data_IF_857458844496
#
_entry.id   IF_857458844496
#
_cell.length_a   1.000
_cell.length_b   1.000
_cell.length_c   1.000
_cell.angle_alpha   90.00
_cell.angle_beta   90.00
_cell.angle_gamma   90.00
#
_symmetry.space_group_name_H-M   'P 1'
#
loop_
_entity.id
_entity.type
_entity.pdbx_description
1 polymer ?
#
# COMPACT_ATOMS: atom_id res chain seq x y z
N UNK A 1 2.96 -1.39 -14.08
CA UNK A 1 3.44 -2.55 -13.00
C UNK A 1 2.51 -3.31 -12.16
N UNK A 2 1.84 -2.72 -11.70
CA UNK A 2 0.65 -3.21 -10.46
C UNK A 2 -0.01 -4.27 -11.61
N UNK A 3 -0.75 -4.03 -12.44
CA UNK A 3 -1.46 -4.40 -13.20
C UNK A 3 -0.72 -5.65 -13.88
N UNK A 4 0.34 -5.80 -14.37
CA UNK A 4 1.13 -6.61 -15.00
C UNK A 4 1.59 -7.86 -13.96
N UNK A 5 1.65 -7.42 -12.56
CA UNK A 5 2.22 -8.81 -11.84
C UNK A 5 0.82 -8.92 -11.47
N UNK A 6 -0.48 -8.23 -11.19
CA UNK A 6 -1.72 -9.00 -11.07
C UNK A 6 -2.19 -10.16 -12.03
N UNK A 7 -1.78 -9.69 -13.50
CA UNK A 7 -2.22 -10.29 -14.57
C UNK A 7 -1.35 -11.70 -14.46
N UNK A 8 0.03 -11.78 -13.91
CA UNK A 8 0.68 -12.86 -13.86
C UNK A 8 0.12 -13.53 -12.78
N UNK A 9 -0.35 -13.53 -11.36
CA UNK A 9 -1.36 -14.15 -10.49
C UNK A 9 -2.22 -14.56 -11.08
N UNK A 10 -3.22 -13.90 -11.82
CA UNK A 10 -4.69 -14.32 -12.38
C UNK A 10 -4.26 -15.46 -13.42
N UNK A 11 -3.66 -15.83 -13.90
CA UNK A 11 -3.43 -16.90 -14.58
C UNK A 11 -3.15 -18.19 -13.47
N UNK A 12 -3.04 -19.72 -14.12
CA UNK A 12 -3.24 -20.72 -13.08
C UNK A 12 -2.36 -20.99 -12.76
N UNK A 13 -1.40 -20.11 -12.87
CA UNK A 13 0.39 -20.91 -12.83
C UNK A 13 1.63 -19.47 -12.79
N UNK A 14 1.56 -18.63 -11.94
CA UNK A 14 3.34 -18.43 -11.75
C UNK A 14 4.45 -19.08 -12.25
N UNK A 15 4.93 -19.61 -13.34
CA UNK A 15 6.01 -20.13 -13.58
C UNK A 15 6.72 -19.86 -12.57
N UNK A 16 7.64 -20.96 -12.60
CA UNK A 16 9.21 -20.25 -11.69
C UNK A 16 9.92 -19.20 -12.37
N UNK A 17 10.07 -19.00 -14.07
CA UNK A 17 10.56 -18.33 -14.87
C UNK A 17 10.37 -16.78 -14.56
N UNK A 18 8.61 -16.89 -14.19
CA UNK A 18 8.01 -15.49 -14.17
C UNK A 18 8.69 -14.76 -12.58
N UNK A 19 8.61 -15.69 -11.82
CA UNK A 19 9.36 -15.18 -10.23
C UNK A 19 9.60 -14.14 -10.35
N UNK A 20 11.06 -14.44 -10.53
CA UNK A 20 12.10 -13.15 -11.05
C UNK A 20 11.83 -11.70 -11.73
N UNK A 21 10.56 -12.14 -12.65
CA UNK A 21 10.01 -10.84 -12.95
C UNK A 21 9.34 -10.18 -11.89
N UNK A 22 8.24 -10.78 -11.46
CA UNK A 22 7.02 -10.36 -10.41
C UNK A 22 8.11 -9.77 -9.47
N UNK A 23 8.63 -10.46 -9.02
CA UNK A 23 10.14 -9.45 -7.96
C UNK A 23 10.72 -8.44 -8.33
N UNK A 24 11.09 -8.33 -9.79
CA UNK A 24 11.67 -6.85 -10.04
C UNK A 24 10.38 -5.61 -10.70
N UNK A 25 9.21 -6.01 -10.91
CA UNK A 25 8.18 -4.95 -10.37
C UNK A 25 8.07 -4.97 -9.41
N UNK A 26 7.32 -5.53 -8.19
CA UNK A 26 7.22 -5.33 -7.15
C UNK A 26 8.40 -4.40 -6.81
N UNK A 27 9.83 -4.56 -6.42
CA UNK A 27 10.64 -3.45 -6.09
C UNK A 27 10.77 -2.68 -7.20
N UNK A 28 10.22 -2.29 -8.22
CA UNK A 28 10.56 -1.15 -8.98
C UNK A 28 8.90 -0.45 -8.48
N UNK A 29 7.90 -0.89 -8.18
CA UNK A 29 6.82 -0.44 -7.40
C UNK A 29 6.98 0.26 -6.31
N UNK A 30 7.66 -0.16 -5.22
CA UNK A 30 8.34 0.03 -3.94
C UNK A 30 9.06 1.46 -4.33
N UNK A 31 10.30 1.22 -5.10
CA UNK A 31 10.80 2.46 -5.38
C UNK A 31 10.35 3.68 -5.69
N UNK A 32 9.28 3.56 -7.17
CA UNK A 32 8.27 4.46 -7.20
C UNK A 32 7.54 5.01 -5.94
N UNK A 33 6.89 4.68 -4.93
CA UNK A 33 6.51 4.68 -3.83
C UNK A 33 7.62 5.72 -3.16
N UNK A 34 8.58 4.90 -2.86
CA UNK A 34 9.48 6.32 -1.96
C UNK A 34 9.83 7.24 -2.77
N UNK A 35 9.77 7.31 -3.96
CA UNK A 35 9.87 8.67 -4.37
C UNK A 35 8.76 9.35 -4.46
N UNK A 36 7.60 8.75 -4.61
CA UNK A 36 6.23 9.74 -4.15
C UNK A 36 6.28 9.92 -2.89
N UNK A 37 6.95 9.68 -1.90
CA UNK A 37 6.77 10.23 -0.43
C UNK A 37 7.99 11.34 -0.15
N UNK A 38 9.07 11.17 -1.01
CA UNK A 38 10.18 12.13 -1.35
C UNK A 38 9.64 13.32 -1.44
N UNK A 39 8.99 13.43 -2.73
CA UNK A 39 7.70 14.43 -3.22
C UNK A 39 7.02 15.67 -2.96
N UNK A 40 6.34 14.51 -2.10
CA UNK A 40 5.46 15.08 -0.73
C UNK A 40 6.75 15.89 0.22
N UNK A 41 7.59 15.22 0.56
CA UNK A 41 8.42 16.05 1.55
C UNK A 41 8.65 17.20 0.83
N UNK A 42 9.47 17.55 -0.59
CA UNK A 42 9.89 18.67 -1.14
C UNK A 42 8.74 19.49 -0.97
N UNK A 43 7.30 19.28 -1.20
CA UNK A 43 6.36 20.36 -1.29
C UNK A 43 6.19 20.64 0.43
N UNK A 44 6.35 20.14 1.36
CA UNK A 44 5.99 20.26 2.49
C UNK A 44 6.89 21.58 3.09
N UNK A 45 8.19 21.52 2.18
CA UNK A 45 9.07 22.77 1.99
C UNK A 45 8.66 24.32 1.82
N UNK A 46 7.62 24.13 0.96
CA UNK A 46 6.72 25.23 0.49
C UNK A 46 5.95 26.41 1.69
N UNK A 47 6.51 27.39 1.81
CA UNK A 47 5.80 28.09 2.35
C UNK A 47 4.10 28.92 2.25
N UNK A 48 3.33 28.77 3.50
CA UNK A 48 1.57 28.83 3.56
C UNK A 48 1.82 30.27 2.16
N UNK A 49 2.61 30.76 2.41
CA UNK A 49 2.56 32.30 1.28
C UNK A 49 2.93 31.76 -0.02
N UNK A 50 3.72 31.31 -0.25
CA UNK A 50 3.85 30.43 -1.87
C UNK A 50 2.73 29.31 -1.73
N UNK A 51 1.85 28.95 -1.23
CA UNK A 51 0.93 28.12 -1.88
C UNK A 51 -0.33 28.69 -1.82
N UNK A 52 0.03 30.03 -1.22
CA UNK A 52 -1.55 31.08 -1.59
C UNK A 52 -1.55 31.32 -2.75
N UNK A 53 -0.29 31.88 -3.18
CA UNK A 53 -0.73 32.47 -4.75
C UNK A 53 -1.08 31.55 -5.99
N UNK A 54 -1.15 30.07 -5.86
CA UNK A 54 -1.78 29.26 -6.70
C UNK A 54 -2.95 27.99 -5.95
N UNK A 55 -3.17 28.39 -5.01
CA UNK A 55 -4.50 27.61 -4.11
C UNK A 55 -5.64 27.52 -5.03
N UNK A 56 -6.01 28.63 -5.60
CA UNK A 56 -6.62 28.85 -6.31
C UNK A 56 -7.50 28.56 -7.49
N UNK A 57 -5.97 28.22 -8.27
CA UNK A 57 -5.86 27.26 -9.61
C UNK A 57 -5.95 25.82 -9.27
N UNK A 58 -5.89 25.36 -8.09
CA UNK A 58 -5.94 23.98 -8.07
C UNK A 58 -7.85 23.61 -7.41
N UNK A 59 -8.32 24.49 -7.23
CA UNK A 59 -10.08 24.57 -6.73
C UNK A 59 -10.87 24.28 -8.28
N UNK A 60 -11.45 23.05 -8.20
CA UNK A 60 -11.83 22.20 -7.01
C UNK A 60 -11.42 21.22 -6.65
N UNK A 61 -9.99 20.69 -7.24
CA UNK A 61 -9.15 19.19 -6.87
C UNK A 61 -8.85 19.41 -5.72
N UNK A 62 -8.46 17.67 -4.77
CA UNK A 62 -8.45 17.09 -3.88
C UNK A 62 -7.53 15.88 -4.12
N UNK A 63 -6.56 16.07 -2.95
CA UNK A 63 -6.01 14.40 -3.29
C UNK A 63 -6.53 13.43 -2.76
N UNK A 64 -8.30 13.33 -2.31
CA UNK A 64 -8.80 12.61 -2.27
C UNK A 64 -9.75 12.22 -2.91
N UNK A 65 -9.35 12.96 -4.21
CA UNK A 65 -9.99 12.54 -5.57
C UNK A 65 -9.42 12.04 -6.55
N UNK A 66 -8.14 11.26 -6.22
CA UNK A 66 -7.62 10.55 -7.02
C UNK A 66 -7.89 9.49 -6.78
N UNK A 67 -8.68 8.66 -8.41
CA UNK A 67 -9.22 7.85 -9.15
C UNK A 67 -8.03 6.75 -8.84
N UNK A 68 -7.11 6.78 -9.89
CA UNK A 68 -5.80 6.05 -9.98
C UNK A 68 -5.14 5.96 -8.47
N UNK A 69 -5.29 6.79 -7.55
CA UNK A 69 -4.69 6.41 -5.77
C UNK A 69 -5.54 5.79 -5.16
N UNK A 70 -6.87 5.52 -5.49
CA UNK A 70 -7.60 4.82 -4.70
C UNK A 70 -7.70 3.39 -5.69
N UNK A 71 -7.93 3.22 -6.82
CA UNK A 71 -7.64 1.85 -7.39
C UNK A 71 -6.59 1.09 -7.43
N UNK A 72 -5.14 2.14 -6.97
CA UNK A 72 -3.53 1.37 -6.53
C UNK A 72 -4.35 0.78 -4.78
N UNK A 73 -4.65 1.27 -4.33
CA UNK A 73 -4.94 0.93 -2.85
C UNK A 73 -6.43 -0.35 -2.84
N UNK A 74 -7.52 -0.33 -4.08
CA UNK A 74 -8.01 -1.61 -4.18
C UNK A 74 -7.42 -2.97 -4.50
N UNK A 75 -6.43 -2.44 -5.30
CA UNK A 75 -5.28 -3.49 -6.27
C UNK A 75 -4.33 -4.02 -5.03
N UNK A 76 -3.79 -3.48 -4.51
CA UNK A 76 -2.80 -3.63 -3.25
C UNK A 76 -3.50 -4.85 -2.09
N UNK A 77 -4.98 -4.20 -2.21
CA UNK A 77 -5.98 -5.14 -0.67
C UNK A 77 -5.62 -4.53 0.53
N UNK A 78 -5.54 -2.82 0.14
CA UNK A 78 -5.73 -2.15 1.41
C UNK A 78 -7.12 -2.29 1.86
N UNK A 79 -7.47 -3.14 3.16
CA UNK A 79 -8.84 -2.83 4.13
C UNK A 79 -9.42 -1.67 4.21
N UNK A 80 -10.80 -1.40 4.05
CA UNK A 80 -11.40 -0.34 4.21
C UNK A 80 -10.80 0.53 5.59
N UNK A 81 -10.69 -0.52 6.45
CA UNK A 81 -10.47 -0.23 8.10
C UNK A 81 -9.06 0.14 8.61
N UNK A 82 -8.22 0.14 7.13
CA UNK A 82 -6.56 0.84 7.45
C UNK A 82 -6.59 1.91 6.67
N UNK A 83 -7.33 2.31 6.16
CA UNK A 83 -7.10 3.76 5.06
C UNK A 83 -7.64 5.02 5.79
N UNK A 84 -7.53 6.21 5.44
CA UNK A 84 -6.94 7.08 6.38
C UNK A 84 -8.60 7.63 6.02
N UNK A 85 -9.21 7.91 7.06
CA UNK A 85 -10.50 8.28 7.08
C UNK A 85 -10.60 10.05 7.26
N UNK A 86 -11.56 11.12 6.25
CA UNK A 86 -11.15 12.48 6.49
C UNK A 86 -13.11 12.61 7.39
N UNK A 87 -12.90 12.60 8.49
CA UNK A 87 -14.17 12.57 9.08
C UNK A 87 -14.27 11.66 9.26
N UNK A 88 -16.11 11.00 9.34
CA UNK A 88 -16.72 9.71 9.24
C UNK A 88 -17.04 9.19 7.64
N UNK A 89 -16.88 9.82 6.75
CA UNK A 89 -17.02 9.41 5.53
C UNK A 89 -16.00 7.86 4.58
N UNK A 90 -16.68 7.70 3.63
CA UNK A 90 -15.87 6.56 3.29
C UNK A 90 -14.86 7.16 2.15
N UNK A 91 -13.84 6.31 1.91
CA UNK A 91 -12.85 7.16 0.64
C UNK A 91 -13.51 7.57 -0.66
N UNK A 92 -14.42 6.33 -1.04
CA UNK A 92 -15.00 6.85 -2.28
C UNK A 92 -16.15 8.30 -2.35
N UNK A 93 -16.25 8.92 -0.97
CA UNK A 93 -17.10 10.02 -0.90
C UNK A 93 -16.93 10.79 -1.56
N UNK A 94 -15.82 11.34 -1.67
CA UNK A 94 -14.90 12.44 -2.60
C UNK A 94 -15.15 12.25 -4.37
N UNK A 95 -15.77 11.47 -4.63
CA UNK A 95 -15.97 11.16 -5.98
C UNK A 95 -17.17 11.11 -6.70
N UNK A 96 -17.60 11.50 -7.89
CA UNK A 96 -18.57 11.82 -8.19
C UNK A 96 -18.91 10.48 -9.87
N UNK A 97 -19.69 10.70 -10.30
CA UNK A 97 -19.99 9.73 -11.49
C UNK A 97 -19.60 8.61 -11.67
N UNK A 98 -18.71 8.87 -12.94
CA UNK A 98 -17.90 7.34 -13.75
C UNK A 98 -17.14 7.35 -13.24
N UNK A 99 -15.97 7.95 -12.43
CA UNK A 99 -15.11 8.15 -11.60
C UNK A 99 -15.30 6.80 -9.89
N UNK A 100 -16.54 7.70 -9.16
CA UNK A 100 -16.64 6.84 -8.17
C UNK A 100 -17.15 4.89 -8.72
N UNK A 101 -17.69 4.63 -9.99
CA UNK A 101 -18.37 3.77 -10.60
C UNK A 101 -16.84 2.79 -10.77
N UNK A 102 -16.19 3.61 -11.17
CA UNK A 102 -14.47 2.50 -11.86
C UNK A 102 -14.08 2.00 -10.69
N UNK A 103 -13.53 2.83 -9.33
CA UNK A 103 -13.16 2.41 -8.29
C UNK A 103 -14.00 1.31 -7.16
N UNK A 104 -15.13 1.77 -7.34
CA UNK A 104 -16.20 0.69 -6.58
C UNK A 104 -15.95 -1.04 -7.60
N UNK A 105 -16.23 -0.55 -8.83
CA UNK A 105 -15.62 -1.93 -9.45
C UNK A 105 -14.27 -2.38 -9.38
N UNK A 106 -13.68 -1.75 -9.52
CA UNK A 106 -11.71 -2.09 -8.83
C UNK A 106 -11.97 -2.87 -7.22
N UNK A 107 -12.79 -2.56 -6.47
CA UNK A 107 -12.80 -3.36 -4.79
C UNK A 107 -13.55 -4.22 -5.08
N UNK A 108 -14.57 -4.95 -5.99
CA UNK A 108 -14.72 -5.98 -6.17
C UNK A 108 -13.78 -7.09 -7.00
N UNK A 109 -12.56 -6.44 -7.47
CA UNK A 109 -11.68 -7.30 -8.51
C UNK A 109 -10.69 -7.88 -7.35
N UNK A 110 -10.20 -9.11 -7.74
CA UNK A 110 -9.19 -10.02 -6.99
C UNK A 110 -7.68 -9.03 -6.96
N UNK A 111 -7.60 -8.49 -5.52
CA UNK A 111 -6.71 -7.69 -5.00
C UNK A 111 -5.35 -8.78 -5.23
N UNK A 112 -4.06 -7.88 -5.74
CA UNK A 112 -2.84 -8.96 -5.39
C UNK A 112 -2.27 -9.49 -4.18
N UNK A 113 -2.92 -9.22 -3.14
CA UNK A 113 -3.33 -9.73 -1.72
C UNK A 113 -4.08 -11.23 -1.70
N UNK A 114 -4.96 -10.91 -2.37
CA UNK A 114 -5.86 -12.01 -2.25
C UNK A 114 -5.09 -13.20 -3.17
N UNK A 115 -4.31 -12.94 -4.55
CA UNK A 115 -3.96 -13.46 -5.46
C UNK A 115 -2.38 -14.05 -5.20
N UNK A 116 -2.03 -13.33 -4.19
CA UNK A 116 -0.47 -13.78 -3.63
C UNK A 116 -1.37 -15.24 -2.34
N UNK A 117 -2.41 -14.85 -1.70
CA UNK A 117 -2.58 -15.95 -0.99
C UNK A 117 -3.18 -17.26 -1.51
N UNK A 118 -3.85 -16.98 -2.79
CA UNK A 118 -4.18 -18.38 -3.62
C UNK A 118 -3.20 -18.65 -4.02
N UNK A 119 -1.98 -17.97 -4.63
CA UNK A 119 -0.82 -18.78 -4.96
C UNK A 119 -0.53 -19.55 -4.35
N UNK A 120 0.05 -18.93 -2.57
CA UNK A 120 0.32 -19.70 -1.53
C UNK A 120 0.20 -20.81 -1.02
N UNK A 121 -1.01 -20.98 -1.37
CA UNK A 121 -2.06 -22.30 -0.86
C UNK A 121 -1.82 -23.45 -1.79
N UNK A 122 -1.33 -23.08 -3.37
CA UNK A 122 -1.62 -23.73 -4.33
C UNK A 122 -0.16 -24.32 -4.62
N UNK A 123 0.92 -23.66 -3.56
CA UNK A 123 2.31 -23.47 -3.95
C UNK A 123 2.66 -25.30 -3.15
N UNK A 124 3.24 -26.39 -4.10
CA UNK A 124 4.08 -27.15 -3.23
C UNK A 124 5.31 -26.74 -2.59
N UNK A 125 5.42 -27.72 -1.58
CA UNK A 125 7.01 -27.59 -1.32
C UNK A 125 7.44 -26.41 -0.37
N UNK A 126 6.05 -26.17 0.17
CA UNK A 126 6.68 -24.99 1.27
C UNK A 126 7.02 -25.40 2.59
N UNK A 127 7.31 -26.73 2.60
CA UNK A 127 8.01 -27.34 3.75
C UNK A 127 9.02 -28.36 3.06
N UNK A 128 10.23 -28.36 2.61
CA UNK A 128 11.25 -29.20 2.23
C UNK A 128 12.58 -29.25 3.04
N UNK A 129 13.21 -30.97 3.06
CA UNK A 129 14.48 -30.87 3.83
C UNK A 129 14.32 -30.17 4.98
N UNK A 130 15.37 -29.05 4.91
CA UNK A 130 15.36 -28.06 6.37
C UNK A 130 14.98 -27.18 5.68
N UNK A 131 14.04 -26.40 4.64
CA UNK A 131 13.76 -25.47 4.67
C UNK A 131 12.16 -25.23 4.92
N UNK A 132 12.12 -24.48 5.86
CA UNK A 132 10.12 -24.02 5.98
C UNK A 132 10.31 -22.51 6.03
N UNK A 133 9.16 -22.51 4.61
CA UNK A 133 8.61 -21.06 4.24
C UNK A 133 8.16 -20.40 5.55
N UNK A 134 6.88 -21.20 6.15
CA UNK A 134 6.53 -20.32 7.29
C UNK A 134 6.83 -19.97 8.50
N UNK A 135 8.02 -20.57 8.69
CA UNK A 135 8.93 -20.42 9.78
C UNK A 135 9.89 -19.18 9.32
N UNK A 136 10.26 -19.19 8.00
CA UNK A 136 11.31 -17.59 7.28
C UNK A 136 10.21 -16.59 7.43
N UNK A 137 9.24 -16.91 6.51
CA UNK A 137 8.00 -15.65 6.62
C UNK A 137 7.71 -15.27 7.66
N UNK A 138 7.35 -15.76 8.80
CA UNK A 138 7.63 -15.32 10.35
C UNK A 138 8.56 -14.46 10.40
N UNK A 139 9.53 -15.01 10.83
CA UNK A 139 11.04 -14.79 11.12
C UNK A 139 11.28 -13.54 10.49
N UNK A 140 10.68 -13.21 8.68
CA UNK A 140 10.74 -12.21 8.38
C UNK A 140 10.14 -10.69 8.66
N UNK A 141 8.95 -10.75 8.64
CA UNK A 141 7.65 -10.43 9.28
C UNK A 141 8.15 -9.60 10.89
N UNK A 142 8.39 -10.36 11.43
CA UNK A 142 8.65 -10.13 13.00
C UNK A 142 10.12 -8.88 12.67
N UNK A 143 10.97 -8.95 11.80
CA UNK A 143 11.96 -8.45 11.64
C UNK A 143 11.50 -6.94 11.30
N UNK A 144 10.84 -7.27 10.05
CA UNK A 144 10.32 -5.74 9.40
C UNK A 144 9.36 -5.09 10.49
N UNK A 145 8.39 -5.76 11.50
CA UNK A 145 7.87 -5.01 12.33
C UNK A 145 8.89 -4.55 13.28
N UNK A 146 9.82 -5.12 14.13
CA UNK A 146 10.88 -4.33 14.72
C UNK A 146 11.37 -3.27 14.28
N UNK A 147 12.08 -3.46 13.13
CA UNK A 147 12.81 -2.06 11.65
C UNK A 147 11.36 -1.15 12.10
N UNK A 148 10.36 -1.51 11.76
CA UNK A 148 9.31 -0.28 11.73
C UNK A 148 8.88 0.46 13.36
N UNK A 149 8.70 -0.45 14.07
CA UNK A 149 8.67 0.07 15.34
C UNK A 149 10.00 0.74 16.05
N UNK A 150 10.91 0.28 15.68
CA UNK A 150 12.20 1.36 16.12
C UNK A 150 12.42 2.68 15.14
N UNK A 151 11.70 2.84 13.81
CA UNK A 151 11.53 3.82 12.91
C UNK A 151 11.14 4.63 13.25
N UNK A 152 9.94 4.32 14.26
CA UNK A 152 8.40 5.34 14.73
C UNK A 152 8.99 5.74 16.09
N UNK A 153 9.74 4.75 17.01
CA UNK A 153 9.73 5.53 17.97
C UNK A 153 11.41 6.71 17.63
N UNK A 154 12.24 6.21 17.09
CA UNK A 154 12.96 7.09 16.68
C UNK A 154 13.26 8.34 16.11
N UNK A 155 12.02 8.41 15.43
CA UNK A 155 11.23 9.43 14.05
C UNK A 155 11.12 10.95 15.01
N UNK A 156 11.92 11.84 15.33
CA UNK A 156 12.03 13.10 15.90
C UNK A 156 10.76 14.55 15.38
N UNK A 157 10.35 13.77 14.15
CA UNK A 157 9.17 14.94 13.74
C UNK A 157 7.49 13.99 13.98
N UNK A 158 7.65 13.22 14.75
CA UNK A 158 6.49 12.58 15.47
C UNK A 158 6.44 13.12 16.89
N UNK A 159 5.36 13.66 16.91
CA UNK A 159 4.81 13.81 18.66
C UNK A 159 4.39 12.23 19.66
N UNK A 160 4.49 12.36 20.65
CA UNK A 160 4.10 11.30 21.52
C UNK A 160 2.89 10.70 21.26
N UNK A 161 1.92 11.01 21.16
CA UNK A 161 0.30 11.07 20.52
C UNK A 161 0.35 10.14 19.53
N UNK A 162 1.49 10.76 18.51
CA UNK A 162 1.10 10.23 17.47
C UNK A 162 2.14 8.55 17.08
N UNK A 163 3.23 8.61 17.65
CA UNK A 163 3.96 7.65 18.21
C UNK A 163 2.98 6.59 18.77
N UNK A 164 2.29 6.40 20.10
CA UNK A 164 1.81 5.59 20.73
C UNK A 164 0.20 5.27 19.69
N UNK A 165 -0.19 6.18 19.06
CA UNK A 165 -1.33 5.59 17.88
C UNK A 165 -0.65 4.82 16.49
N UNK A 166 0.59 4.94 16.65
CA UNK A 166 1.02 4.29 15.13
C UNK A 166 1.80 3.12 15.73
N UNK A 167 2.08 2.63 16.90
CA UNK A 167 2.66 1.58 17.53
C UNK A 167 1.58 0.52 17.81
N UNK A 168 0.71 1.24 18.10
CA UNK A 168 -1.46 0.17 18.77
C UNK A 168 -1.32 -0.51 17.44
N UNK A 169 -0.98 -0.02 16.51
CA UNK A 169 -1.30 -0.61 15.55
C UNK A 169 -0.76 -2.08 14.86
N UNK A 170 0.60 -2.07 15.48
CA UNK A 170 1.36 -3.16 15.57
C UNK A 170 1.04 -4.01 16.61
N UNK A 171 1.02 -3.77 17.73
CA UNK A 171 0.40 -4.68 18.53
C UNK A 171 -0.62 -5.34 18.25
N UNK A 172 -1.56 -5.20 17.80
CA UNK A 172 -2.93 -5.92 16.79
C UNK A 172 -2.55 -6.69 15.64
N UNK A 173 -1.01 -7.35 15.30
CA UNK A 173 -0.78 -7.60 14.37
C UNK A 173 0.33 -9.04 14.69
N UNK A 174 0.49 -8.82 16.11
CA UNK A 174 0.74 -9.97 17.15
C UNK A 174 -0.14 -11.05 17.48
#
# INVERSE_FOLDING_TARGET
ELDSVILMFKGNYVQEENIGVVVARLDRIIEIQKLLIDQVGILETMTPMDFLEFRDLLNPASGFQSVQFREIENKLGMPSSNRIRFGKQRYDAFLEGDDRKKVLASEDDLSLFQLLEQWLERTPFLQFESFNFWELYQASVEKMITNDIEKISTNSNLDNAAKEASLKNYEAIK
#
